data_IF_479745812382
#
_entry.id   IF_479745812382
#
_cell.length_a   1.000
_cell.length_b   1.000
_cell.length_c   1.000
_cell.angle_alpha   90.00
_cell.angle_beta   90.00
_cell.angle_gamma   90.00
#
_symmetry.space_group_name_H-M   'P 1'
#
loop_
_entity.id
_entity.type
_entity.pdbx_description
1 polymer ?
#
# COMPACT_ATOMS: atom_id res chain seq x y z
N UNK A 1 11.50 -38.19 -13.32
CA UNK A 1 12.53 -37.58 -12.77
C UNK A 1 12.45 -37.82 -11.22
N UNK A 2 11.84 -38.32 -10.47
CA UNK A 2 11.61 -38.58 -8.85
C UNK A 2 12.86 -40.08 -8.60
N UNK A 3 13.85 -40.10 -10.27
CA UNK A 3 14.92 -41.31 -10.10
C UNK A 3 16.35 -41.02 -9.95
N UNK A 4 16.11 -39.65 -10.29
CA UNK A 4 17.33 -38.91 -10.01
C UNK A 4 18.29 -38.07 -8.57
N UNK A 5 17.34 -38.44 -8.20
CA UNK A 5 17.85 -37.51 -6.47
C UNK A 5 17.06 -38.73 -5.42
N UNK A 6 18.55 -39.66 -4.29
CA UNK A 6 18.53 -40.08 -3.51
C UNK A 6 17.27 -39.47 -2.37
N UNK A 7 17.70 -38.18 -1.87
CA UNK A 7 16.86 -37.04 -0.61
C UNK A 7 15.65 -37.22 -1.11
N UNK A 8 15.42 -37.41 -2.36
CA UNK A 8 13.65 -36.73 -2.69
C UNK A 8 13.10 -37.87 -2.26
N UNK A 9 13.53 -39.30 -2.35
CA UNK A 9 12.81 -40.36 -2.34
C UNK A 9 12.09 -39.99 -0.90
N UNK A 10 12.81 -39.81 0.01
CA UNK A 10 12.57 -39.62 1.39
C UNK A 10 11.38 -38.78 1.68
N UNK A 11 11.30 -37.46 1.16
CA UNK A 11 10.27 -36.76 1.08
C UNK A 11 9.52 -37.21 -0.06
N UNK A 12 9.22 -38.06 -1.17
CA UNK A 12 8.45 -38.24 -1.65
C UNK A 12 7.37 -39.62 -0.74
N UNK A 13 8.17 -40.69 0.07
CA UNK A 13 7.44 -41.48 0.69
C UNK A 13 6.83 -40.62 1.93
N UNK A 14 6.57 -39.68 2.07
CA UNK A 14 5.67 -38.89 3.20
C UNK A 14 4.43 -38.69 2.61
N UNK A 15 4.24 -38.03 1.32
CA UNK A 15 3.54 -37.70 0.11
C UNK A 15 2.15 -38.90 -0.14
N UNK A 16 3.45 -39.54 -0.74
CA UNK A 16 2.90 -40.60 -1.29
C UNK A 16 1.20 -41.03 -1.36
N UNK A 17 0.63 -40.96 0.25
CA UNK A 17 -1.06 -41.04 0.46
C UNK A 17 -1.56 -39.79 -0.19
N UNK A 18 -0.91 -38.80 -0.15
CA UNK A 18 -1.77 -37.13 -0.79
C UNK A 18 -1.82 -37.24 -1.84
N UNK A 19 -0.54 -37.51 -2.31
CA UNK A 19 -0.44 -37.78 -3.90
C UNK A 19 -1.41 -38.98 -4.76
N UNK A 20 -1.35 -40.12 -4.04
CA UNK A 20 -2.69 -41.09 -4.60
C UNK A 20 -4.45 -40.79 -4.33
N UNK A 21 -4.24 -40.12 -3.05
CA UNK A 21 -5.62 -39.41 -2.69
C UNK A 21 -6.16 -38.42 -4.04
N UNK A 22 -5.06 -37.90 -4.57
CA UNK A 22 -5.13 -36.63 -5.26
C UNK A 22 -5.39 -37.14 -7.10
N UNK A 23 -4.68 -38.18 -7.31
CA UNK A 23 -4.80 -38.94 -8.60
C UNK A 23 -6.38 -39.59 -8.37
N UNK A 24 -6.37 -40.23 -7.83
CA UNK A 24 -8.07 -41.23 -7.32
C UNK A 24 -9.09 -39.97 -7.34
N UNK A 25 -9.17 -38.94 -6.97
CA UNK A 25 -10.01 -37.85 -6.63
C UNK A 25 -10.39 -37.33 -8.23
N UNK A 26 -8.90 -36.94 -9.19
CA UNK A 26 -9.13 -36.50 -10.66
C UNK A 26 -9.54 -38.38 -11.61
N UNK A 27 -9.46 -38.87 -11.28
CA UNK A 27 -9.63 -40.10 -12.00
C UNK A 27 -11.09 -40.29 -11.87
N UNK A 28 -11.62 -40.11 -10.85
CA UNK A 28 -12.81 -40.33 -10.67
C UNK A 28 -13.85 -39.30 -10.78
N UNK A 29 -13.51 -38.38 -10.68
CA UNK A 29 -14.16 -37.09 -11.56
C UNK A 29 -14.15 -37.04 -12.95
N UNK A 30 -13.09 -37.62 -13.54
CA UNK A 30 -13.17 -37.29 -14.97
C UNK A 30 -14.40 -38.94 -15.13
N UNK A 31 -14.25 -39.69 -14.44
CA UNK A 31 -14.90 -41.17 -15.01
C UNK A 31 -16.46 -40.88 -14.95
N UNK A 32 -17.00 -39.87 -13.66
CA UNK A 32 -18.26 -39.34 -13.81
C UNK A 32 -18.25 -38.83 -15.20
N UNK A 33 -17.55 -37.92 -15.37
CA UNK A 33 -17.65 -37.10 -16.51
C UNK A 33 -17.94 -37.76 -17.25
N UNK A 34 -17.17 -38.81 -17.66
CA UNK A 34 -17.52 -39.77 -18.95
C UNK A 34 -18.65 -40.51 -18.86
N UNK A 35 -19.18 -40.84 -17.80
CA UNK A 35 -20.55 -41.43 -17.72
C UNK A 35 -21.25 -40.76 -18.13
N UNK A 36 -21.73 -39.15 -17.59
CA UNK A 36 -22.30 -38.26 -17.93
C UNK A 36 -22.73 -37.46 -19.33
N UNK A 37 -21.57 -37.65 -20.01
CA UNK A 37 -21.58 -37.51 -21.37
C UNK A 37 -21.75 -38.00 -22.05
N UNK A 38 -22.05 -40.01 -21.99
CA UNK A 38 -22.61 -41.06 -22.50
C UNK A 38 -23.95 -40.97 -22.20
N UNK A 39 -24.39 -40.47 -21.03
CA UNK A 39 -26.09 -40.41 -20.71
C UNK A 39 -26.42 -39.07 -21.72
N UNK A 40 -25.98 -37.97 -22.21
CA UNK A 40 -26.04 -37.23 -23.48
C UNK A 40 -26.78 -37.41 -24.36
N UNK A 41 -25.86 -38.20 -25.08
CA UNK A 41 -26.43 -39.31 -26.22
C UNK A 41 -27.71 -39.86 -25.99
N UNK A 42 -28.69 -40.29 -25.12
CA UNK A 42 -29.80 -40.65 -24.91
C UNK A 42 -30.39 -39.33 -24.73
N UNK A 43 -31.74 -39.69 -25.46
CA UNK A 43 -32.20 -38.14 -25.97
C UNK A 43 -33.34 -38.18 -24.91
N UNK A 44 -33.76 -39.02 -23.65
CA UNK A 44 -34.25 -38.80 -21.98
C UNK A 44 -33.59 -38.78 -21.71
N UNK A 45 -32.08 -39.03 -21.68
CA UNK A 45 -30.95 -38.92 -20.76
C UNK A 45 -30.47 -37.27 -20.63
N UNK A 46 -30.50 -36.82 -21.56
CA UNK A 46 -30.02 -35.40 -21.65
C UNK A 46 -30.14 -34.24 -20.62
N UNK A 47 -31.59 -34.24 -20.12
CA UNK A 47 -31.87 -33.01 -19.46
C UNK A 47 -31.45 -33.74 -17.73
N UNK A 48 -31.03 -35.16 -17.77
CA UNK A 48 -30.82 -35.80 -16.47
C UNK A 48 -28.82 -35.55 -16.31
N UNK A 49 -28.54 -35.80 -17.82
CA UNK A 49 -26.79 -35.24 -17.90
C UNK A 49 -26.69 -34.15 -17.66
N UNK A 50 -27.43 -33.02 -17.95
CA UNK A 50 -27.18 -31.71 -17.70
C UNK A 50 -27.52 -30.71 -16.69
N UNK A 51 -28.10 -31.82 -15.69
CA UNK A 51 -28.67 -31.85 -14.13
C UNK A 51 -27.07 -32.09 -13.28
N UNK A 52 -26.98 -33.79 -13.56
CA UNK A 52 -25.31 -34.17 -12.98
C UNK A 52 -24.23 -33.64 -13.53
N UNK A 53 -24.45 -33.03 -14.92
CA UNK A 53 -22.94 -32.01 -15.17
C UNK A 53 -22.57 -31.20 -13.94
N UNK A 54 -23.63 -30.07 -14.18
CA UNK A 54 -23.57 -29.09 -13.26
C UNK A 54 -23.50 -29.43 -11.67
N UNK A 55 -24.60 -30.18 -11.19
CA UNK A 55 -23.97 -30.44 -10.03
C UNK A 55 -22.88 -31.37 -9.52
N UNK A 56 -21.66 -31.95 -10.53
CA UNK A 56 -20.89 -32.44 -10.52
C UNK A 56 -19.42 -31.27 -10.27
N UNK A 57 -19.80 -29.99 -11.40
CA UNK A 57 -19.35 -28.87 -11.41
C UNK A 57 -18.78 -28.00 -10.04
N UNK A 58 -20.43 -28.07 -9.58
CA UNK A 58 -20.28 -27.26 -8.19
C UNK A 58 -19.56 -27.71 -6.73
N UNK A 59 -19.99 -29.31 -7.42
CA UNK A 59 -19.29 -30.47 -6.46
C UNK A 59 -18.16 -30.00 -6.27
N UNK A 60 -17.17 -30.46 -7.46
CA UNK A 60 -15.51 -30.35 -7.45
C UNK A 60 -15.30 -29.06 -7.58
N UNK A 61 -15.61 -27.60 -7.72
CA UNK A 61 -15.78 -26.47 -6.86
C UNK A 61 -15.70 -26.16 -5.33
N UNK A 62 -16.46 -26.93 -5.14
CA UNK A 62 -16.38 -26.55 -3.62
C UNK A 62 -15.46 -27.71 -2.90
N UNK A 63 -15.52 -28.82 -3.33
CA UNK A 63 -14.55 -29.40 -2.60
C UNK A 63 -12.99 -29.40 -2.85
N UNK A 64 -12.34 -28.33 -3.46
CA UNK A 64 -11.12 -27.33 -3.70
C UNK A 64 -11.21 -25.92 -2.89
N UNK A 65 -12.52 -25.35 -3.27
CA UNK A 65 -13.12 -24.10 -2.21
C UNK A 65 -12.59 -24.36 -0.99
N UNK A 66 -13.19 -25.27 -0.03
CA UNK A 66 -13.38 -25.33 1.20
C UNK A 66 -11.68 -26.05 1.67
N UNK A 67 -11.13 -26.36 0.77
CA UNK A 67 -9.14 -26.72 1.30
C UNK A 67 -8.62 -25.70 1.42
N UNK A 68 -8.70 -24.63 0.14
CA UNK A 68 -8.20 -23.43 -0.11
C UNK A 68 -8.36 -22.13 0.50
N UNK A 69 -9.81 -22.32 0.99
CA UNK A 69 -10.39 -21.19 2.06
C UNK A 69 -11.01 -21.36 3.14
N UNK A 70 -10.06 -22.16 4.29
CA UNK A 70 -9.98 -22.80 5.44
C UNK A 70 -10.96 -21.32 6.19
N UNK A 71 -12.12 -21.71 7.14
CA UNK A 71 -12.95 -21.02 7.64
C UNK A 71 -12.74 -21.07 9.09
N UNK A 72 -12.19 -19.77 9.28
CA UNK A 72 -11.54 -19.51 10.55
C UNK A 72 -12.88 -19.06 11.39
N UNK A 73 -12.48 -18.91 12.62
CA UNK A 73 -13.59 -18.32 13.67
C UNK A 73 -13.03 -17.16 13.31
N UNK A 74 -14.13 -15.79 13.38
CA UNK A 74 -13.54 -14.67 13.22
C UNK A 74 -12.84 -13.68 14.04
N UNK A 75 -12.42 -14.17 14.89
CA UNK A 75 -11.48 -14.09 15.87
C UNK A 75 -9.87 -14.13 15.53
N UNK A 76 -9.71 -15.06 14.73
CA UNK A 76 -8.67 -15.66 13.81
C UNK A 76 -8.54 -14.89 12.51
N UNK A 77 -9.54 -14.18 12.10
CA UNK A 77 -9.16 -13.32 11.19
C UNK A 77 -8.23 -12.02 11.35
N UNK A 78 -8.51 -11.56 11.84
CA UNK A 78 -8.09 -10.03 12.00
C UNK A 78 -7.71 -10.63 14.06
N UNK A 79 -6.75 -11.11 14.53
CA UNK A 79 -6.53 -11.06 15.83
C UNK A 79 -6.36 -9.52 16.60
N UNK A 80 -6.92 -9.38 17.90
CA UNK A 80 -6.52 -8.27 18.53
C UNK A 80 -5.61 -8.31 19.15
N UNK A 81 -4.10 -7.22 19.36
CA UNK A 81 -3.07 -7.13 19.40
C UNK A 81 -3.09 -5.88 20.69
N UNK A 82 -2.79 -6.02 21.48
CA UNK A 82 -2.85 -4.43 22.01
C UNK A 82 -1.83 -3.17 21.57
N UNK A 83 -0.61 -3.74 20.65
CA UNK A 83 0.02 -2.76 19.91
C UNK A 83 -1.21 -2.05 18.41
N UNK A 84 -2.07 -3.44 18.45
CA UNK A 84 -2.79 -2.48 17.22
C UNK A 84 -3.78 -1.37 17.87
N UNK A 85 -4.68 -1.66 19.32
CA UNK A 85 -5.37 -1.12 19.62
C UNK A 85 -4.96 -0.24 20.41
N UNK A 86 -3.59 0.33 20.51
CA UNK A 86 -3.16 1.47 20.79
C UNK A 86 -2.72 2.06 19.81
N UNK A 87 -2.51 2.02 18.21
CA UNK A 87 -2.20 2.22 17.24
C UNK A 87 -3.62 2.87 16.64
N UNK A 88 -4.81 2.11 16.81
CA UNK A 88 -6.13 2.26 16.93
C UNK A 88 -6.67 3.67 17.65
N UNK A 89 -6.20 4.18 18.65
CA UNK A 89 -6.91 4.35 19.62
C UNK A 89 -6.10 5.75 19.65
N UNK A 90 -4.60 5.91 19.26
CA UNK A 90 -3.43 7.26 19.46
C UNK A 90 -3.08 7.57 18.06
N UNK A 91 -3.10 6.64 16.97
CA UNK A 91 -2.28 6.67 15.59
C UNK A 91 -2.66 8.47 15.27
N UNK A 92 -4.42 8.30 15.08
CA UNK A 92 -4.68 9.46 14.61
C UNK A 92 -3.93 9.32 12.62
N UNK A 93 -3.92 10.27 12.01
CA UNK A 93 -3.12 10.43 10.93
C UNK A 93 -2.11 10.08 10.52
N UNK A 94 -1.50 9.91 11.75
CA UNK A 94 0.13 9.54 11.84
C UNK A 94 0.72 8.38 11.35
N UNK A 95 1.29 7.84 10.61
CA UNK A 95 2.01 7.04 10.45
C UNK A 95 3.01 6.02 11.62
N UNK A 96 2.74 4.81 11.17
CA UNK A 96 3.75 3.79 12.17
C UNK A 96 4.62 2.79 11.23
N UNK A 97 6.18 2.53 12.17
CA UNK A 97 6.26 1.63 11.21
C UNK A 97 7.14 0.99 12.48
N UNK A 98 7.91 -0.70 11.79
CA UNK A 98 8.12 -1.65 12.87
C UNK A 98 9.62 -2.26 12.30
N UNK A 99 10.46 -1.95 13.31
CA UNK A 99 12.03 -2.15 13.47
C UNK A 99 12.12 -3.62 13.56
N UNK A 100 12.58 -4.25 13.02
CA UNK A 100 13.36 -6.28 12.80
C UNK A 100 11.95 -6.75 12.97
N UNK A 101 12.03 -7.27 14.24
CA UNK A 101 10.44 -8.27 14.34
C UNK A 101 9.34 -7.63 14.52
N UNK A 102 9.26 -5.94 14.93
CA UNK A 102 8.16 -5.72 15.20
C UNK A 102 7.35 -5.07 13.63
N UNK A 103 7.56 -5.55 12.71
CA UNK A 103 7.00 -5.44 11.42
C UNK A 103 5.41 -6.06 11.27
N UNK A 104 4.72 -5.22 11.26
CA UNK A 104 3.37 -5.38 10.73
C UNK A 104 3.06 -5.78 9.19
N UNK A 105 2.27 -6.68 8.97
CA UNK A 105 1.70 -7.16 7.73
C UNK A 105 0.74 -5.47 6.75
N UNK A 106 1.51 -5.11 5.72
CA UNK A 106 0.52 -3.93 5.66
C UNK A 106 -0.55 -3.67 5.50
N UNK A 107 -1.41 -4.90 4.81
CA UNK A 107 -2.71 -4.67 4.86
C UNK A 107 -3.43 -4.98 6.00
N UNK A 108 -3.45 -5.16 7.11
CA UNK A 108 -3.65 -5.57 8.58
C UNK A 108 -3.46 -3.77 8.62
N UNK A 109 -2.72 -2.99 8.77
CA UNK A 109 -3.18 -1.45 8.69
C UNK A 109 -4.06 -0.59 8.19
N UNK A 110 -4.35 -1.26 6.69
CA UNK A 110 -5.80 -0.91 6.30
C UNK A 110 -7.04 -1.86 6.39
N UNK A 111 -6.99 -2.56 7.58
CA UNK A 111 -8.53 -3.25 8.09
C UNK A 111 -8.62 -2.55 9.20
N UNK A 112 -7.36 -2.20 10.14
CA UNK A 112 -7.56 -1.36 11.00
C UNK A 112 -7.97 0.09 10.83
N UNK A 113 -7.55 0.31 9.88
CA UNK A 113 -7.53 1.91 9.96
C UNK A 113 -6.64 2.70 10.12
N UNK A 114 -5.55 1.91 10.31
CA UNK A 114 -4.03 2.86 10.63
C UNK A 114 -3.30 2.97 10.28
N UNK A 115 -2.27 4.06 9.34
CA UNK A 115 -1.52 4.29 8.62
C UNK A 115 0.28 3.91 8.88
N UNK A 116 0.61 2.99 7.58
CA UNK A 116 1.56 2.82 7.54
C UNK A 116 2.78 3.04 6.12
N UNK A 117 3.26 3.62 5.75
CA UNK A 117 4.45 3.59 4.83
C UNK A 117 4.10 2.29 4.05
N UNK A 118 4.44 1.77 4.39
CA UNK A 118 4.89 0.20 3.48
C UNK A 118 3.05 -0.57 3.06
N UNK A 119 3.38 -1.09 1.92
CA UNK A 119 2.26 -1.55 1.13
C UNK A 119 2.80 -2.91 0.50
N UNK A 120 1.59 -3.63 0.46
CA UNK A 120 1.74 -5.06 -0.29
C UNK A 120 0.70 -4.91 -1.29
N UNK A 121 0.95 -4.56 -2.43
CA UNK A 121 0.03 -4.80 -3.41
C UNK A 121 0.68 -4.50 -5.01
N UNK A 122 0.78 -5.99 -5.70
CA UNK A 122 1.14 -5.57 -7.09
C UNK A 122 1.32 -4.60 -7.90
N UNK A 123 0.15 -3.32 -7.84
CA UNK A 123 -0.01 -2.56 -8.69
C UNK A 123 0.43 -1.36 -7.47
N UNK A 124 1.28 -1.48 -6.71
CA UNK A 124 1.98 -0.08 -5.85
C UNK A 124 2.29 1.01 -7.18
N UNK A 125 2.52 2.18 -7.40
CA UNK A 125 3.24 3.29 -7.80
C UNK A 125 4.61 3.03 -7.87
N UNK A 126 4.49 2.82 -8.67
CA UNK A 126 5.97 2.73 -9.13
C UNK A 126 7.05 3.31 -8.45
N UNK A 127 6.96 5.05 -8.83
CA UNK A 127 7.55 5.89 -7.81
C UNK A 127 7.46 6.14 -6.47
N UNK A 128 6.55 5.41 -6.13
CA UNK A 128 6.70 5.14 -4.51
C UNK A 128 7.24 3.98 -4.01
N UNK A 129 7.36 2.67 -5.00
CA UNK A 129 8.09 1.86 -4.51
C UNK A 129 9.62 2.40 -4.66
N UNK A 130 10.07 2.98 -5.91
CA UNK A 130 11.45 3.29 -6.17
C UNK A 130 11.70 3.93 -5.18
N UNK A 131 10.85 5.04 -4.36
CA UNK A 131 11.37 5.87 -3.61
C UNK A 131 11.46 5.47 -1.80
N UNK A 132 10.56 4.51 -1.82
CA UNK A 132 10.78 3.68 -0.54
C UNK A 132 12.35 3.07 -0.66
N UNK A 133 12.76 2.17 -1.89
CA UNK A 133 14.32 1.38 -2.12
C UNK A 133 15.24 2.03 -1.60
N UNK A 134 15.23 3.15 -1.93
CA UNK A 134 16.43 4.63 -1.48
C UNK A 134 16.73 4.70 -0.28
N UNK A 135 15.80 4.10 0.82
CA UNK A 135 15.97 3.81 2.18
C UNK A 135 17.04 2.95 2.16
N UNK A 136 17.39 1.94 1.69
CA UNK A 136 18.67 0.77 2.04
C UNK A 136 19.95 1.75 1.94
N UNK A 137 20.09 2.60 0.85
CA UNK A 137 21.60 3.31 0.69
C UNK A 137 21.51 4.64 -0.35
N UNK A 138 20.38 5.17 -0.67
CA UNK A 138 20.01 6.71 -0.53
C UNK A 138 20.18 6.58 -2.43
N UNK A 139 19.77 5.13 -3.02
CA UNK A 139 20.21 5.22 -4.35
C UNK A 139 18.89 4.76 -5.05
N UNK A 140 18.45 5.12 -5.89
CA UNK A 140 17.29 4.50 -6.87
C UNK A 140 17.78 3.30 -7.41
N UNK A 141 16.89 2.36 -7.53
CA UNK A 141 17.43 0.83 -8.14
C UNK A 141 17.09 0.87 -9.30
N UNK A 142 18.45 0.63 -10.61
CA UNK A 142 18.35 0.39 -11.55
C UNK A 142 17.29 -0.07 -12.16
N UNK A 143 16.45 -1.42 -11.81
CA UNK A 143 14.88 -1.28 -11.99
C UNK A 143 14.53 -1.66 -10.54
N UNK A 144 13.08 -1.44 -10.65
CA UNK A 144 12.20 -2.07 -9.43
C UNK A 144 12.74 -3.45 -9.77
N UNK A 145 12.80 -4.26 -8.51
CA UNK A 145 13.25 -5.71 -8.95
C UNK A 145 11.39 -6.21 -8.92
N UNK A 146 11.19 -6.99 -9.82
CA UNK A 146 10.34 -7.59 -10.55
C UNK A 146 10.33 -9.10 -9.87
N UNK A 147 10.92 -8.56 -8.20
CA UNK A 147 10.44 -10.18 -7.38
C UNK A 147 9.26 -10.42 -7.78
N UNK A 148 8.97 -11.77 -6.86
CA UNK A 148 7.54 -12.65 -7.00
C UNK A 148 6.89 -11.43 -5.83
N UNK A 149 7.37 -10.96 -5.29
CA UNK A 149 7.22 -10.05 -3.95
C UNK A 149 6.67 -8.67 -4.25
N UNK A 150 5.21 -8.21 -4.19
CA UNK A 150 4.53 -7.26 -4.22
C UNK A 150 4.64 -5.62 -3.38
N UNK A 151 5.63 -5.88 -3.02
CA UNK A 151 6.24 -4.51 -1.51
C UNK A 151 6.99 -3.78 -2.13
N UNK A 152 6.24 -2.55 -1.88
CA UNK A 152 6.58 -1.33 -1.10
C UNK A 152 7.38 -1.02 0.08
N UNK A 153 8.24 -1.47 0.49
CA UNK A 153 8.35 -1.22 1.80
C UNK A 153 9.80 -0.68 2.03
N UNK A 154 10.10 -0.02 3.34
CA UNK A 154 10.91 0.89 4.00
C UNK A 154 11.90 -0.21 3.93
N UNK A 155 13.16 -0.32 3.54
CA UNK A 155 14.33 -1.22 4.31
C UNK A 155 14.16 -1.62 5.73
N UNK A 156 13.93 -2.60 5.80
CA UNK A 156 14.06 -3.36 7.76
C UNK A 156 15.17 -2.96 8.26
N UNK A 157 14.83 -2.75 9.30
CA UNK A 157 16.59 -2.30 10.07
C UNK A 157 17.09 -3.69 11.37
N UNK A 158 17.82 -4.19 11.26
CA UNK A 158 18.33 -5.08 12.62
C UNK A 158 19.38 -4.92 12.92
N UNK A 159 19.29 -5.48 15.00
CA UNK A 159 20.53 -5.05 15.24
C UNK A 159 20.84 -4.04 16.32
N UNK A 160 21.46 -3.83 17.02
CA UNK A 160 21.56 -2.72 18.33
C UNK A 160 21.98 -1.01 17.31
N UNK A 161 22.53 -0.71 16.14
CA UNK A 161 22.85 0.59 15.99
C UNK A 161 22.34 0.69 15.01
N UNK A 162 22.00 -0.54 13.79
CA UNK A 162 21.25 -0.43 12.10
C UNK A 162 20.27 0.81 12.32
N UNK A 163 19.61 1.16 13.40
CA UNK A 163 18.61 2.15 13.47
C UNK A 163 18.60 3.74 13.52
N UNK A 164 19.89 3.70 13.62
CA UNK A 164 20.77 4.97 14.00
C UNK A 164 21.81 5.53 12.99
N UNK A 165 22.61 4.06 12.26
CA UNK A 165 23.23 3.68 11.52
C UNK A 165 23.16 4.41 9.80
N UNK A 166 21.74 3.90 9.92
CA UNK A 166 21.28 4.35 8.42
C UNK A 166 20.68 5.73 7.87
N UNK A 167 21.13 6.76 7.48
CA UNK A 167 20.73 8.03 7.59
C UNK A 167 19.54 8.13 6.36
N UNK A 168 19.64 7.28 5.66
CA UNK A 168 18.77 7.21 4.42
C UNK A 168 17.35 6.93 5.09
N UNK A 169 16.97 6.11 5.56
CA UNK A 169 16.14 5.30 6.63
C UNK A 169 15.26 6.30 7.00
N UNK A 170 16.09 7.05 8.15
CA UNK A 170 15.77 7.74 8.89
C UNK A 170 15.30 8.84 8.29
N UNK A 171 16.10 9.41 7.07
CA UNK A 171 15.25 10.83 6.63
C UNK A 171 14.05 10.19 5.69
N UNK A 172 13.71 9.41 5.16
CA UNK A 172 12.47 8.71 4.64
C UNK A 172 11.67 8.97 5.84
N UNK A 173 11.70 7.97 6.89
CA UNK A 173 11.00 7.82 7.75
C UNK A 173 10.61 9.38 8.26
N UNK A 174 11.20 10.75 8.35
CA UNK A 174 10.79 11.95 8.92
C UNK A 174 10.06 12.54 8.10
N UNK A 175 10.61 12.38 6.74
CA UNK A 175 9.66 13.01 5.58
C UNK A 175 8.05 12.03 5.17
N UNK A 176 7.94 10.80 5.46
CA UNK A 176 7.05 10.03 5.90
C UNK A 176 5.48 9.99 6.38
N UNK A 177 6.51 11.39 7.33
CA UNK A 177 5.53 11.44 8.76
C UNK A 177 5.18 10.36 9.57
N UNK A 178 6.49 9.60 9.80
CA UNK A 178 6.37 8.15 10.63
C UNK A 178 6.52 8.38 12.09
N UNK A 179 5.41 9.05 12.50
CA UNK A 179 5.52 9.33 14.30
C UNK A 179 5.56 8.32 15.31
N UNK A 180 5.44 7.26 15.17
CA UNK A 180 5.74 5.81 16.07
C UNK A 180 6.23 4.38 15.43
N UNK A 181 7.42 4.50 16.20
CA UNK A 181 8.24 3.50 15.57
C UNK A 181 8.09 1.84 16.64
N UNK A 182 7.33 0.84 15.93
CA UNK A 182 7.55 -0.11 16.81
C UNK A 182 8.13 -0.99 17.10
N UNK A 183 8.84 -1.60 18.05
CA UNK A 183 9.68 -2.59 18.46
C UNK A 183 9.57 -3.78 19.20
N UNK A 184 10.11 -4.84 19.10
CA UNK A 184 9.79 -6.04 20.15
C UNK A 184 11.25 -6.09 20.77
N UNK A 185 10.68 -6.87 22.21
CA UNK A 185 11.92 -7.07 22.73
C UNK A 185 12.97 -8.09 22.12
N UNK A 186 12.43 -8.82 21.37
CA UNK A 186 13.28 -10.08 20.31
C UNK A 186 14.38 -9.39 19.64
N UNK A 187 14.11 -7.76 19.36
CA UNK A 187 14.84 -7.22 18.92
C UNK A 187 16.66 -7.16 19.92
N UNK A 188 16.26 -6.97 20.79
CA UNK A 188 16.94 -6.36 21.64
C UNK A 188 17.57 -5.52 22.05
N UNK A 189 16.51 -4.15 21.62
CA UNK A 189 16.75 -3.16 21.21
C UNK A 189 16.95 -2.33 22.42
N UNK A 190 18.09 -1.50 22.51
CA UNK A 190 18.86 -0.63 23.56
C UNK A 190 18.54 1.02 23.50
N UNK A 191 19.39 1.95 24.11
CA UNK A 191 19.25 3.30 24.19
C UNK A 191 20.20 3.75 22.60
N UNK A 192 21.54 2.96 22.61
CA UNK A 192 21.94 2.85 20.93
C UNK A 192 21.04 2.95 20.31
N UNK A 193 19.99 1.74 20.17
CA UNK A 193 18.77 1.74 18.78
C UNK A 193 18.38 2.67 19.16
N UNK A 194 17.46 3.23 20.13
CA UNK A 194 16.26 4.26 20.68
C UNK A 194 17.13 5.70 21.46
N UNK A 195 18.01 6.18 21.12
CA UNK A 195 18.75 7.26 21.64
C UNK A 195 17.66 8.13 21.87
N UNK A 196 17.36 8.66 23.29
CA UNK A 196 16.62 9.71 23.63
C UNK A 196 16.41 10.94 23.42
N UNK A 197 17.43 11.49 22.71
CA UNK A 197 17.66 12.62 22.01
C UNK A 197 17.09 12.26 20.44
N UNK A 198 16.28 11.22 20.12
CA UNK A 198 15.69 10.97 18.67
C UNK A 198 14.44 10.35 18.93
N UNK A 199 13.88 9.58 20.13
CA UNK A 199 12.95 8.35 20.31
C UNK A 199 12.74 8.54 21.49
N UNK A 200 11.59 8.66 21.50
CA UNK A 200 10.88 8.38 23.26
C UNK A 200 9.74 7.57 23.25
N UNK A 201 10.06 6.32 24.55
CA UNK A 201 9.41 5.37 24.79
C UNK A 201 7.83 6.07 25.11
N UNK A 202 6.54 5.37 24.39
CA UNK A 202 5.28 5.88 24.76
C UNK A 202 4.44 5.04 25.57
N UNK A 203 4.57 3.90 25.23
CA UNK A 203 4.15 2.55 25.33
C UNK A 203 5.18 1.28 25.03
N UNK A 204 4.66 0.52 26.21
CA UNK A 204 5.39 -1.13 26.56
C UNK A 204 4.43 -1.56 26.61
N UNK A 205 4.15 -2.88 26.71
CA UNK A 205 3.40 -4.16 27.24
C UNK A 205 3.62 -5.19 25.95
N UNK A 206 3.69 -6.44 26.97
CA UNK A 206 3.36 -7.49 26.18
C UNK A 206 4.33 -8.38 25.12
N UNK A 207 5.93 -7.67 25.48
CA UNK A 207 6.54 -7.83 24.41
C UNK A 207 6.90 -6.94 23.40
N UNK A 208 5.90 -5.31 23.23
CA UNK A 208 6.01 -4.67 22.49
C UNK A 208 6.29 -3.65 23.26
N UNK A 209 7.12 -2.75 22.08
CA UNK A 209 7.45 -0.99 22.62
C UNK A 209 6.82 -0.64 21.96
N UNK A 210 6.77 1.16 21.54
CA UNK A 210 6.24 2.18 20.77
C UNK A 210 7.26 3.28 20.86
N UNK A 211 7.77 3.54 19.71
CA UNK A 211 8.51 4.83 20.08
C UNK A 211 8.07 5.77 19.46
N UNK A 212 8.18 7.18 19.82
CA UNK A 212 7.94 8.26 19.26
C UNK A 212 9.21 9.05 18.34
N UNK A 213 9.06 9.01 17.40
CA UNK A 213 10.55 9.81 16.58
C UNK A 213 10.31 11.27 16.62
N UNK A 214 11.34 11.51 17.60
CA UNK A 214 10.97 13.29 17.72
C UNK A 214 11.34 14.44 16.33
N UNK A 215 11.82 13.54 15.46
CA UNK A 215 12.11 14.69 14.45
C UNK A 215 11.02 14.33 13.26
N UNK A 216 10.03 13.95 13.46
CA UNK A 216 8.97 13.62 12.15
C UNK A 216 8.60 15.06 11.48
N UNK A 217 8.53 15.10 10.53
CA UNK A 217 7.74 15.82 9.92
C UNK A 217 6.13 15.53 9.52
N UNK A 218 5.32 16.45 9.54
CA UNK A 218 3.99 16.43 9.97
C UNK A 218 3.57 16.01 8.36
N UNK A 219 2.32 15.58 8.34
CA UNK A 219 2.29 14.64 6.78
C UNK A 219 2.21 15.69 6.23
N UNK A 220 1.39 16.73 6.58
CA UNK A 220 1.15 17.82 5.50
C UNK A 220 1.93 19.40 6.49
N UNK A 221 2.62 20.09 5.40
CA UNK A 221 3.11 21.24 5.46
C UNK A 221 4.08 22.59 4.94
N UNK A 222 3.53 23.65 5.05
CA UNK A 222 4.34 24.86 4.15
C UNK A 222 5.53 24.73 3.78
N UNK A 223 6.75 24.99 2.51
CA UNK A 223 7.56 25.13 2.62
C UNK A 223 8.08 26.32 2.24
N UNK A 224 8.79 27.06 2.39
CA UNK A 224 9.14 28.20 1.79
C UNK A 224 10.39 28.55 0.22
N UNK A 225 11.22 27.05 0.30
CA UNK A 225 11.75 26.88 -0.47
C UNK A 225 11.78 25.68 -1.61
N UNK A 226 12.60 25.88 -2.45
CA UNK A 226 12.17 24.64 -3.80
C UNK A 226 13.34 24.45 -4.23
N UNK A 227 13.72 23.36 -4.64
CA UNK A 227 15.09 23.06 -5.97
C UNK A 227 14.35 22.12 -7.00
N UNK A 228 14.97 22.34 -8.23
CA UNK A 228 14.44 21.70 -9.50
C UNK A 228 15.43 20.74 -9.49
N UNK A 229 14.74 19.41 -9.70
CA UNK A 229 15.74 18.31 -10.33
C UNK A 229 15.32 17.86 -11.69
N UNK A 230 16.04 17.04 -12.26
CA UNK A 230 15.48 16.59 -13.74
C UNK A 230 15.78 14.75 -13.85
N UNK A 231 17.09 14.73 -13.44
CA UNK A 231 17.49 12.87 -13.00
C UNK A 231 17.47 12.46 -11.59
N UNK A 232 16.91 11.65 -11.62
CA UNK A 232 17.18 10.70 -10.06
C UNK A 232 18.61 10.85 -9.17
N UNK A 233 19.43 10.71 -10.26
CA UNK A 233 20.94 11.56 -9.31
C UNK A 233 20.59 12.34 -8.65
N UNK A 234 20.71 13.54 -9.91
CA UNK A 234 20.08 14.89 -8.80
C UNK A 234 19.45 15.23 -7.71
N UNK A 235 18.85 14.43 -7.86
CA UNK A 235 17.39 13.78 -6.37
C UNK A 235 17.94 13.29 -5.58
N UNK A 236 18.63 12.02 -5.70
CA UNK A 236 19.54 11.59 -5.01
C UNK A 236 20.97 12.58 -4.09
N UNK A 237 21.44 13.38 -4.61
CA UNK A 237 22.59 14.09 -4.23
C UNK A 237 22.13 15.28 -3.54
N UNK A 238 20.90 15.68 -4.05
CA UNK A 238 20.15 16.84 -3.32
C UNK A 238 19.28 16.09 -1.72
N UNK A 239 18.52 15.43 -2.08
CA UNK A 239 17.82 14.79 -1.42
C UNK A 239 18.30 14.25 -0.22
N UNK A 240 19.01 13.86 -0.31
CA UNK A 240 20.01 12.95 1.40
C UNK A 240 21.30 13.55 1.13
N UNK A 241 21.65 14.99 0.81
CA UNK A 241 22.74 15.92 0.82
C UNK A 241 22.31 15.96 3.03
N UNK A 242 23.49 16.13 3.42
CA UNK A 242 23.65 16.29 5.51
C UNK A 242 22.66 17.82 5.32
N UNK A 243 22.46 18.66 4.19
CA UNK A 243 22.42 19.96 4.60
C UNK A 243 20.88 20.04 4.02
N UNK A 244 20.45 19.16 3.51
CA UNK A 244 18.89 19.19 3.25
C UNK A 244 18.02 19.43 4.17
N UNK A 245 17.21 20.28 4.45
CA UNK A 245 16.51 20.43 5.62
C UNK A 245 14.41 20.10 5.02
N UNK A 246 13.96 19.14 5.01
CA UNK A 246 12.92 18.22 4.77
C UNK A 246 11.87 19.35 4.65
N UNK A 247 11.38 19.97 6.19
CA UNK A 247 10.39 20.67 6.68
C UNK A 247 10.60 23.17 5.71
N UNK A 248 11.95 22.53 5.07
CA UNK A 248 12.56 24.23 4.63
C UNK A 248 11.69 23.93 3.10
N UNK A 249 12.67 22.81 2.58
CA UNK A 249 12.59 23.05 1.26
C UNK A 249 11.66 21.67 0.44
N UNK A 250 11.63 21.70 -0.78
CA UNK A 250 11.20 20.69 -1.22
C UNK A 250 11.52 20.77 -2.70
N UNK A 251 12.00 19.27 -3.44
CA UNK A 251 12.08 18.95 -5.04
C UNK A 251 11.00 18.75 -5.42
N UNK A 252 11.31 19.43 -6.94
CA UNK A 252 10.06 19.54 -7.56
C UNK A 252 10.57 19.72 -9.18
N UNK A 253 10.03 18.47 -10.00
CA UNK A 253 9.90 18.52 -11.62
C UNK A 253 10.05 19.68 -12.46
N UNK A 254 9.29 20.65 -11.58
CA UNK A 254 9.15 21.63 -12.57
C UNK A 254 8.51 22.78 -12.22
N UNK A 255 8.84 24.34 -12.40
CA UNK A 255 8.88 25.49 -11.42
C UNK A 255 6.79 25.27 -11.58
N UNK A 256 7.05 26.04 -9.96
CA UNK A 256 5.78 26.40 -9.68
C UNK A 256 5.34 27.67 -10.02
N UNK A 257 3.69 27.58 -10.22
CA UNK A 257 3.10 29.00 -10.65
C UNK A 257 3.33 30.01 -9.82
N UNK A 258 3.65 30.33 -8.62
CA UNK A 258 4.30 30.86 -7.69
C UNK A 258 4.98 30.60 -6.59
N UNK A 259 6.14 31.51 -6.65
CA UNK A 259 7.54 31.18 -6.14
C UNK A 259 7.43 31.33 -4.74
N UNK A 260 7.47 30.35 -3.71
CA UNK A 260 7.37 30.61 -2.40
C UNK A 260 8.78 31.54 -1.93
N UNK A 261 8.61 31.87 -0.79
CA UNK A 261 9.28 33.56 -0.11
C UNK A 261 9.24 32.78 1.43
N UNK A 262 10.23 33.35 2.11
CA UNK A 262 10.25 32.92 3.49
C UNK A 262 9.13 34.15 4.41
N UNK A 263 8.45 32.97 5.01
CA UNK A 263 7.04 33.56 5.54
C UNK A 263 7.74 33.52 7.41
N UNK A 264 6.76 34.49 7.69
CA UNK A 264 6.95 34.34 9.05
C UNK A 264 6.03 33.83 10.05
N UNK A 265 4.66 33.56 9.45
CA UNK A 265 3.50 33.39 9.71
C UNK A 265 3.43 31.97 8.33
N UNK A 266 2.91 30.73 9.04
CA UNK A 266 3.00 29.74 7.52
C UNK A 266 2.50 28.59 8.68
N UNK A 267 1.03 28.25 8.53
CA UNK A 267 0.45 27.30 9.70
C UNK A 267 -0.69 26.90 8.91
N UNK A 268 -0.74 25.56 8.76
CA UNK A 268 -1.67 24.57 8.27
C UNK A 268 -2.56 23.57 8.95
N UNK A 269 -3.72 23.39 8.81
CA UNK A 269 -4.69 22.70 9.47
C UNK A 269 -5.67 21.76 8.61
N UNK A 270 -5.09 20.37 9.61
CA UNK A 270 -5.86 19.45 8.41
C UNK A 270 -7.32 19.47 8.87
N UNK A 271 -8.23 20.03 8.19
CA UNK A 271 -9.83 19.69 8.73
C UNK A 271 -10.66 18.00 8.00
N UNK A 272 -10.17 17.53 7.15
CA UNK A 272 -10.58 15.83 6.79
C UNK A 272 -9.88 15.70 6.47
N UNK A 273 -9.49 14.46 6.54
CA UNK A 273 -8.71 13.41 5.52
C UNK A 273 -9.31 11.69 5.79
N UNK A 274 -9.64 11.96 4.29
CA UNK A 274 -10.50 10.54 3.92
C UNK A 274 -9.51 9.96 2.41
N UNK A 275 -9.99 8.52 2.34
CA UNK A 275 -9.61 8.11 0.87
C UNK A 275 -8.91 8.80 0.05
N UNK A 276 -10.26 9.72 -0.59
CA UNK A 276 -10.69 10.29 -1.45
C UNK A 276 -10.76 12.02 -1.69
N UNK A 277 -11.03 12.46 -0.51
CA UNK A 277 -11.41 13.77 -0.21
C UNK A 277 -10.27 14.32 1.04
N UNK A 278 -9.66 14.92 1.04
CA UNK A 278 -8.55 15.83 1.87
C UNK A 278 -9.09 17.36 1.97
N UNK A 279 -8.99 18.34 2.79
CA UNK A 279 -9.77 19.62 3.14
C UNK A 279 -8.85 19.54 4.52
N UNK A 280 -7.75 21.34 3.95
CA UNK A 280 -7.01 21.60 4.33
C UNK A 280 -7.78 23.40 4.73
N UNK A 281 -6.69 23.64 5.59
CA UNK A 281 -7.17 25.23 5.66
C UNK A 281 -5.15 25.62 6.12
N UNK A 282 -4.78 26.98 5.00
CA UNK A 282 -3.59 27.32 5.08
C UNK A 282 -3.91 28.81 5.49
N UNK A 283 -3.24 29.18 6.28
CA UNK A 283 -2.65 31.00 6.68
C UNK A 283 -1.09 31.38 6.53
N UNK A 284 -1.09 32.06 6.07
CA UNK A 284 0.72 32.78 5.47
C UNK A 284 1.14 33.99 5.19
N UNK A 285 1.41 34.56 5.68
CA UNK A 285 1.98 35.72 5.33
C UNK A 285 2.86 35.85 3.70
N UNK A 286 3.22 35.13 3.31
CA UNK A 286 4.03 35.07 1.83
C UNK A 286 2.93 33.56 1.05
N UNK A 287 3.82 33.70 0.16
CA UNK A 287 3.52 32.84 -0.81
C UNK A 287 4.50 31.35 -0.26
N UNK A 288 3.45 30.19 -0.13
CA UNK A 288 4.47 28.96 0.10
C UNK A 288 3.75 27.82 -1.12
N UNK A 289 5.21 26.62 -0.82
CA UNK A 289 4.10 25.40 -1.43
C UNK A 289 3.62 24.15 -0.31
N UNK A 290 2.41 23.97 -0.02
CA UNK A 290 1.86 22.95 1.04
C UNK A 290 2.22 21.58 0.24
N UNK A 291 3.27 20.95 1.06
CA UNK A 291 3.63 19.92 0.90
C UNK A 291 2.24 18.91 1.29
N UNK A 292 2.47 17.32 0.72
CA UNK A 292 1.74 17.09 1.54
C UNK A 292 2.58 15.14 1.19
N UNK A 293 2.37 14.85 2.01
CA UNK A 293 3.01 13.30 2.13
C UNK A 293 2.46 12.16 1.97
N UNK A 294 1.94 12.58 0.89
CA UNK A 294 0.44 11.17 0.37
C UNK A 294 1.16 11.13 -1.01
N UNK A 295 1.24 10.09 -1.87
CA UNK A 295 1.11 9.66 -2.80
C UNK A 295 1.04 10.63 -4.55
N UNK A 296 1.75 10.84 -5.31
CA UNK A 296 0.89 11.61 -6.13
C UNK A 296 0.51 10.02 -7.15
N UNK A 297 -0.30 10.41 -7.98
CA UNK A 297 -1.24 9.10 -8.55
C UNK A 297 -2.32 9.72 -9.84
N UNK A 298 -2.58 9.60 -10.77
CA UNK A 298 -3.32 10.39 -11.58
C UNK A 298 -4.64 9.72 -11.57
N UNK A 299 -5.55 11.45 -11.47
CA UNK A 299 -7.21 11.28 -10.98
C UNK A 299 -7.12 12.27 -9.95
N UNK A 300 -5.97 12.33 -8.60
CA UNK A 300 -6.15 13.69 -7.83
C UNK A 300 -6.52 14.82 -8.41
N UNK A 301 -7.46 15.93 -7.88
CA UNK A 301 -7.32 17.49 -8.29
C UNK A 301 -7.06 18.15 -7.25
N UNK A 302 -6.62 19.53 -7.14
CA UNK A 302 -6.78 20.19 -6.35
C UNK A 302 -7.53 21.65 -6.48
N UNK A 303 -8.30 22.10 -5.52
CA UNK A 303 -8.95 24.10 -5.15
C UNK A 303 -8.33 24.60 -4.46
N UNK A 304 -8.09 25.54 -4.93
CA UNK A 304 -7.85 27.04 -3.61
C UNK A 304 -8.76 27.28 -4.07
N UNK A 305 -9.59 27.69 -2.70
CA UNK A 305 -11.01 28.55 -2.51
C UNK A 305 -12.10 28.17 -3.67
N UNK A 306 -11.97 26.81 -4.36
CA UNK A 306 -12.92 26.28 -5.00
C UNK A 306 -12.28 26.81 -6.57
N UNK A 307 -11.16 27.42 -6.56
CA UNK A 307 -10.34 27.32 -7.99
C UNK A 307 -9.58 25.87 -8.43
N UNK A 308 -9.27 25.62 -9.61
CA UNK A 308 -8.43 24.54 -9.65
C UNK A 308 -7.16 24.48 -9.57
N UNK A 309 -6.26 24.03 -8.83
CA UNK A 309 -5.12 24.65 -9.16
C UNK A 309 -4.09 23.19 -9.26
N UNK A 310 -3.13 23.59 -9.90
CA UNK A 310 -2.14 22.36 -10.55
C UNK A 310 -1.48 21.90 -9.15
N UNK A 311 -1.58 20.32 -9.35
CA UNK A 311 -0.84 19.61 -8.43
C UNK A 311 0.75 19.39 -8.99
N UNK A 312 1.78 19.65 -7.91
CA UNK A 312 3.30 19.65 -8.46
C UNK A 312 3.77 17.90 -8.17
N UNK A 313 4.18 17.35 -8.51
CA UNK A 313 5.12 16.02 -7.76
C UNK A 313 5.97 16.96 -7.39
N UNK A 314 6.42 16.12 -5.73
CA UNK A 314 7.19 17.11 -5.16
C UNK A 314 7.79 15.62 -4.17
N UNK A 315 9.29 15.89 -3.68
CA UNK A 315 9.96 14.91 -3.28
C UNK A 315 10.25 13.26 -4.07
N UNK A 316 9.66 13.25 -5.70
CA UNK A 316 9.66 12.28 -6.33
C UNK A 316 8.39 11.55 -6.31
N UNK A 317 7.91 11.03 -5.44
CA UNK A 317 6.65 10.75 -5.36
C UNK A 317 5.16 11.03 -4.91
N UNK A 318 5.48 12.46 -4.66
CA UNK A 318 3.96 13.07 -3.45
C UNK A 318 3.96 14.66 -3.52
N UNK A 319 2.79 14.99 -3.32
CA UNK A 319 2.22 16.09 -4.12
C UNK A 319 2.23 17.44 -3.18
N UNK A 320 2.83 18.39 -3.74
CA UNK A 320 2.08 19.71 -3.20
C UNK A 320 1.77 21.31 -4.39
N UNK A 321 0.97 21.83 -3.84
CA UNK A 321 0.37 22.98 -4.50
C UNK A 321 0.86 23.88 -4.17
N UNK A 322 0.77 25.32 -4.98
CA UNK A 322 1.62 26.23 -4.74
C UNK A 322 0.03 27.10 -4.07
N UNK A 323 0.36 27.54 -2.59
CA UNK A 323 -0.30 28.63 -2.00
C UNK A 323 0.22 30.14 -2.35
N UNK A 324 -1.05 31.50 -2.04
CA UNK A 324 -0.71 32.09 -2.05
C UNK A 324 -0.54 33.09 -0.57
N UNK A 325 0.28 34.16 -1.05
CA UNK A 325 -0.38 34.86 0.28
C UNK A 325 -1.69 35.21 0.73
N UNK A 326 -2.14 34.81 2.46
CA UNK A 326 -3.38 34.84 2.83
C UNK A 326 -3.65 33.17 3.72
N UNK A 327 -5.07 33.79 3.98
CA UNK A 327 -5.67 32.53 4.51
C UNK A 327 -6.44 31.75 3.41
N UNK A 328 -6.49 30.41 2.93
CA UNK A 328 -7.20 29.71 2.02
C UNK A 328 -7.29 28.35 2.46
N UNK A 329 -8.51 28.00 1.88
CA UNK A 329 -9.33 26.82 1.84
C UNK A 329 -8.78 25.93 0.74
N UNK A 330 -7.82 24.40 0.96
CA UNK A 330 -7.45 23.71 -0.12
C UNK A 330 -8.00 22.48 -0.20
N UNK A 331 -8.77 21.65 -1.51
CA UNK A 331 -9.58 20.30 -1.42
C UNK A 331 -8.74 19.85 -2.11
N UNK A 332 -8.33 19.05 -1.80
CA UNK A 332 -7.66 17.79 -2.78
C UNK A 332 -8.76 16.51 -2.87
N UNK A 333 -9.10 16.39 -4.32
CA UNK A 333 -10.45 15.24 -4.32
C UNK A 333 -9.93 14.51 -5.25
N UNK A 334 -9.91 13.17 -5.21
CA UNK A 334 -9.67 11.73 -6.51
C UNK A 334 -10.68 11.40 -7.00
N UNK A 335 -11.04 11.62 -8.53
CA UNK A 335 -11.74 11.76 -9.70
C UNK A 335 -10.88 11.32 -10.64
N UNK A 336 -10.94 9.74 -10.52
CA UNK A 336 -9.99 8.97 -11.73
C UNK A 336 -11.16 9.28 -13.36
N UNK A 337 -10.74 9.80 -13.97
CA UNK A 337 -11.18 9.17 -15.66
C UNK A 337 -11.74 8.24 -15.93
N UNK A 338 -10.64 7.16 -16.07
CA UNK A 338 -10.53 5.70 -16.33
C UNK A 338 -11.99 5.19 -15.49
N UNK A 339 -12.41 5.36 -14.26
CA UNK A 339 -13.49 5.20 -13.79
C UNK A 339 -14.86 5.39 -13.81
N UNK A 340 -15.07 6.74 -14.95
CA UNK A 340 -16.01 6.96 -15.06
C UNK A 340 -16.23 6.82 -16.68
N UNK A 341 -15.09 6.66 -17.13
CA UNK A 341 -15.53 5.74 -18.74
C UNK A 341 -15.80 3.81 -18.63
N UNK A 342 -15.04 3.65 -17.56
CA UNK A 342 -15.29 2.49 -17.43
C UNK A 342 -17.05 2.29 -17.08
N UNK A 343 -17.47 3.12 -16.30
CA UNK A 343 -18.79 2.88 -15.91
C UNK A 343 -19.97 2.95 -17.03
N UNK A 344 -19.35 3.94 -17.70
CA UNK A 344 -20.07 4.60 -19.15
C UNK A 344 -20.41 3.19 -19.92
N UNK A 345 -19.21 2.94 -19.98
CA UNK A 345 -18.52 1.41 -20.91
C UNK A 345 -19.68 0.15 -20.85
N UNK A 346 -19.10 0.05 -19.39
CA UNK A 346 -20.35 -1.26 -18.89
C UNK A 346 -21.73 -1.02 -18.69
N UNK A 347 -22.37 0.24 -18.60
CA UNK A 347 -23.68 0.64 -18.61
C UNK A 347 -24.30 0.52 -20.37
N UNK A 348 -23.10 0.91 -21.34
CA UNK A 348 -23.89 0.43 -22.71
C UNK A 348 -23.67 -0.52 -22.90
N UNK A 349 -22.69 -1.22 -22.61
CA UNK A 349 -22.31 -2.79 -23.05
C UNK A 349 -24.03 -3.83 -22.38
N UNK A 350 -24.33 -3.53 -21.16
CA UNK A 350 -25.28 -4.07 -20.51
C UNK A 350 -26.62 -3.93 -21.28
N UNK A 351 -26.62 -1.99 -21.76
CA UNK A 351 -27.70 -1.87 -22.61
C UNK A 351 -27.86 -2.59 -23.82
N UNK A 352 -26.71 -2.83 -24.62
CA UNK A 352 -26.77 -3.89 -26.00
C UNK A 352 -26.84 -5.15 -25.76
N UNK A 353 -26.30 -5.72 -24.42
CA UNK A 353 -26.47 -7.10 -24.59
C UNK A 353 -28.21 -7.47 -23.94
N UNK A 354 -28.82 -6.76 -23.14
CA UNK A 354 -30.03 -6.55 -22.98
C UNK A 354 -31.22 -6.45 -24.03
N UNK A 355 -30.99 -5.77 -25.12
CA UNK A 355 -31.40 -5.50 -26.34
C UNK A 355 -31.26 -6.45 -27.83
N UNK A 356 -30.07 -7.42 -27.47
CA UNK A 356 -30.20 -8.28 -28.33
C UNK A 356 -30.95 -9.38 -27.89
N UNK A 357 -30.86 -9.54 -26.41
CA UNK A 357 -31.59 -10.72 -25.77
C UNK A 357 -33.16 -10.35 -26.04
N UNK A 358 -33.45 -9.61 -26.00
CA UNK A 358 -35.17 -8.74 -26.43
C UNK A 358 -35.26 -9.27 -27.55
N UNK A 359 -34.05 -9.08 -28.66
CA UNK A 359 -34.80 -9.12 -30.39
C UNK A 359 -34.60 -10.37 -30.72
N UNK A 360 -33.77 -11.15 -29.99
CA UNK A 360 -33.66 -12.86 -30.44
C UNK A 360 -34.52 -13.54 -29.29
N UNK A 361 -35.47 -13.24 -28.31
CA UNK A 361 -36.49 -13.69 -28.25
C UNK A 361 -38.29 -14.07 -29.12
N UNK A 362 -37.51 -12.59 -30.25
CA UNK A 362 -38.95 -12.38 -30.91
C UNK A 362 -38.71 -12.97 -31.68
N UNK A 363 -37.46 -13.70 -32.53
CA UNK A 363 -37.25 -14.33 -33.74
C UNK A 363 -37.39 -15.67 -33.29
#
# INVERSE_FOLDING_TARGET
>A
MIFLFPQSVGLAGKFISVSFKNCLYSTLVFAFFALIFGLSFWKKGRKVAVFLFLFLLVFDLFYFFRKFNPFVPPELVFPQAEVLTWLEENGGINRFWGYGHAQIEANFASQKQIYSPDGYDPLYPARYGEFLETSKGGLFPANLNRSTRSDAVIAPGFGETDMVDNSYREKILVLLGVKYILDREENAATEKTFPPEKYRLLWQNNGWRIFENLRVAPRVFLVSEYQLFTEKKDFEKIFFAPDFEIQKKVLLEEEPALKPQLAKLAEVELKKYLPNEILLVTKTDANQLLFLSDTDYPGWQALIDGKPAKIYRADYAFRAVAVPKGEHQILFSYQPSSLAWGVKISLVSLALMSLVSFLWKKT
#
